data_IF_890176952396
#
_entry.id   IF_890176952396
#
_cell.length_a   1.000
_cell.length_b   1.000
_cell.length_c   1.000
_cell.angle_alpha   90.00
_cell.angle_beta   90.00
_cell.angle_gamma   90.00
#
_symmetry.space_group_name_H-M   'P 1'
#
loop_
_entity.id
_entity.type
_entity.pdbx_description
1 polymer ?
#
# COMPACT_ATOMS: atom_id res chain seq x y z
N UNK A 1 10.75 12.72 2.04
CA UNK A 1 9.71 11.66 2.09
C UNK A 1 8.84 10.86 1.19
N UNK A 2 8.92 9.43 0.98
CA UNK A 2 8.60 8.97 -0.44
C UNK A 2 7.43 8.31 -0.31
N UNK A 3 6.58 7.97 -1.06
CA UNK A 3 5.51 6.83 -1.34
C UNK A 3 5.73 5.56 -1.94
N UNK A 4 5.96 4.33 -1.26
CA UNK A 4 5.58 2.85 -1.78
C UNK A 4 4.74 1.68 -1.84
N UNK A 5 4.87 1.22 -2.71
CA UNK A 5 4.08 -0.42 -2.45
C UNK A 5 4.62 -1.58 -2.27
N UNK A 6 4.99 -2.00 -1.10
CA UNK A 6 5.51 -3.15 -1.38
C UNK A 6 4.84 -4.39 -1.85
N UNK A 7 5.26 -5.11 -2.74
CA UNK A 7 4.41 -5.70 -3.52
C UNK A 7 4.38 -7.31 -3.02
N UNK A 8 4.99 -7.62 -2.21
CA UNK A 8 4.95 -8.97 -1.19
C UNK A 8 4.28 -8.76 -0.03
N UNK A 9 3.62 -7.79 0.24
CA UNK A 9 3.01 -6.96 1.55
C UNK A 9 1.87 -7.16 1.27
N UNK A 10 1.05 -6.75 -0.25
CA UNK A 10 0.26 -5.76 -0.42
C UNK A 10 -0.07 -4.94 0.34
N UNK A 11 1.02 -3.99 0.33
CA UNK A 11 1.02 -2.31 1.60
C UNK A 11 0.94 -1.31 0.89
N UNK A 12 0.83 -0.71 0.67
CA UNK A 12 1.18 1.01 1.20
C UNK A 12 1.88 1.71 2.09
N UNK A 13 2.93 1.89 1.75
CA UNK A 13 4.07 2.77 2.89
C UNK A 13 4.46 4.04 2.51
N UNK A 14 4.16 4.70 4.02
CA UNK A 14 4.84 6.22 3.31
C UNK A 14 6.18 5.94 4.33
N UNK A 15 7.19 6.72 4.01
CA UNK A 15 8.70 6.62 4.11
C UNK A 15 8.99 8.12 4.49
N UNK A 16 9.54 8.17 5.90
CA UNK A 16 10.08 9.23 5.95
C UNK A 16 11.53 8.98 6.72
N UNK A 17 12.88 9.19 6.65
CA UNK A 17 14.21 9.22 7.20
C UNK A 17 14.52 7.51 7.45
N UNK A 18 14.25 7.10 5.97
CA UNK A 18 13.95 5.20 6.34
C UNK A 18 13.28 4.78 7.25
N UNK A 19 11.71 5.06 7.48
CA UNK A 19 10.88 4.67 8.40
C UNK A 19 10.01 4.98 7.49
N UNK A 20 9.36 3.09 7.51
CA UNK A 20 8.04 3.23 6.65
C UNK A 20 7.19 3.17 7.74
N UNK A 21 6.03 3.82 7.35
CA UNK A 21 4.42 3.78 7.86
C UNK A 21 3.66 3.25 6.83
N UNK A 22 2.93 2.57 7.64
CA UNK A 22 1.65 1.81 7.13
C UNK A 22 0.49 2.45 8.13
N UNK A 23 -0.31 3.51 7.02
CA UNK A 23 -1.34 4.05 7.47
C UNK A 23 -3.07 2.90 7.80
N UNK A 24 -2.94 2.00 6.94
CA UNK A 24 -3.63 1.47 7.30
C UNK A 24 -4.11 0.69 8.57
N UNK A 25 -2.86 0.08 8.68
CA UNK A 25 -2.51 -1.02 10.59
C UNK A 25 -1.85 0.70 11.73
N UNK A 26 -1.13 1.42 11.16
CA UNK A 26 -0.51 2.23 12.37
C UNK A 26 0.83 1.72 12.52
N UNK A 27 1.45 0.61 11.94
CA UNK A 27 2.39 0.36 12.11
C UNK A 27 3.83 0.91 11.75
N UNK A 28 4.68 0.75 12.44
CA UNK A 28 6.04 1.16 11.90
C UNK A 28 7.23 -0.01 11.99
N UNK A 29 7.85 -0.07 10.52
CA UNK A 29 8.65 -0.48 10.26
C UNK A 29 10.38 -0.01 9.41
N UNK A 30 11.61 -0.28 9.69
CA UNK A 30 12.83 -0.03 8.91
C UNK A 30 12.47 -0.37 7.81
N UNK A 31 12.67 0.60 7.20
CA UNK A 31 12.41 0.79 5.32
C UNK A 31 13.51 0.11 4.73
N UNK A 32 13.43 -1.20 4.09
CA UNK A 32 14.59 -2.02 3.95
C UNK A 32 15.00 -2.17 2.43
N UNK A 33 15.45 -1.61 1.45
CA UNK A 33 15.58 -1.65 0.58
C UNK A 33 15.86 -2.83 -0.74
N UNK A 34 16.08 -3.89 0.66
CA UNK A 34 16.12 -5.13 -0.33
C UNK A 34 14.59 -5.74 0.23
N UNK A 35 13.30 -5.29 0.02
CA UNK A 35 11.84 -5.47 -0.30
C UNK A 35 11.72 -5.20 -1.86
N UNK A 36 10.70 -6.07 -2.34
CA UNK A 36 10.22 -5.15 -3.82
C UNK A 36 9.63 -4.61 -3.63
N UNK A 37 10.11 -3.26 -3.08
CA UNK A 37 9.03 -1.86 -3.08
C UNK A 37 9.06 -1.18 -4.52
N UNK A 38 8.00 -0.94 -4.89
CA UNK A 38 7.61 0.06 -6.07
C UNK A 38 7.83 1.44 -5.72
N UNK A 39 8.15 2.66 -6.16
CA UNK A 39 7.57 4.08 -5.33
C UNK A 39 6.04 4.49 -6.71
N UNK A 40 5.65 4.67 -5.74
CA UNK A 40 3.99 4.90 -6.32
C UNK A 40 3.89 7.04 -5.89
N UNK A 41 3.09 7.38 -6.68
CA UNK A 41 2.78 8.64 -6.78
C UNK A 41 2.27 8.95 -5.54
N UNK A 42 1.86 9.90 -4.79
CA UNK A 42 0.87 10.49 -3.40
C UNK A 42 -0.30 9.98 -3.65
N UNK A 43 -0.89 10.24 -4.87
CA UNK A 43 -2.47 10.26 -5.44
C UNK A 43 -2.41 8.43 -4.91
N UNK A 44 -2.09 7.60 -5.48
CA UNK A 44 -2.49 6.34 -5.63
C UNK A 44 -1.98 6.00 -4.65
N UNK A 45 -1.00 6.36 -3.57
CA UNK A 45 -0.80 5.97 -1.92
C UNK A 45 -2.34 6.09 -1.15
N UNK A 46 -2.54 7.37 -1.82
CA UNK A 46 -3.79 7.56 -0.55
C UNK A 46 -5.11 6.55 -1.11
N UNK A 47 -5.43 6.61 -2.51
CA UNK A 47 -6.53 6.20 -3.31
C UNK A 47 -6.26 4.15 -3.02
N UNK A 48 -5.00 3.76 -2.48
CA UNK A 48 -4.63 2.70 -1.85
C UNK A 48 -5.02 2.81 -0.48
N UNK A 49 -4.47 3.52 0.17
CA UNK A 49 -4.63 3.28 1.76
C UNK A 49 -6.37 3.33 2.42
N UNK A 50 -7.18 4.06 1.05
CA UNK A 50 -8.37 4.68 1.52
C UNK A 50 -9.36 3.30 1.22
N UNK A 51 -9.03 2.45 0.23
CA UNK A 51 -9.58 1.23 -0.30
C UNK A 51 -9.40 -0.01 0.74
N UNK A 52 -7.82 0.22 0.83
CA UNK A 52 -7.43 -0.79 1.62
C UNK A 52 -8.54 -0.71 3.31
N UNK A 53 -8.66 0.07 3.92
CA UNK A 53 -9.12 0.93 5.25
C UNK A 53 -10.44 0.75 5.24
N UNK A 54 -11.68 0.84 3.93
CA UNK A 54 -12.80 0.72 3.75
C UNK A 54 -13.24 -0.96 3.93
N UNK A 55 -12.09 -1.59 3.21
CA UNK A 55 -11.88 -2.78 3.71
C UNK A 55 -12.30 -3.42 4.94
N UNK A 56 -11.31 -3.08 5.64
CA UNK A 56 -11.25 -3.53 6.80
C UNK A 56 -12.39 -3.18 7.68
N UNK A 57 -13.00 -2.42 7.49
CA UNK A 57 -14.16 -1.93 7.84
C UNK A 57 -15.59 -2.50 7.16
N UNK A 58 -15.70 -3.25 6.49
CA UNK A 58 -16.37 -3.73 4.98
C UNK A 58 -16.50 -5.63 5.42
N UNK A 59 -17.64 -6.19 4.76
CA UNK A 59 -17.68 -7.99 5.26
C UNK A 59 -17.32 -7.96 3.62
N UNK A 60 -16.37 -7.72 2.62
CA UNK A 60 -15.65 -7.98 1.42
C UNK A 60 -14.90 -9.18 1.88
N UNK A 61 -14.61 -10.49 1.14
CA UNK A 61 -13.88 -11.14 1.32
C UNK A 61 -12.43 -10.89 0.96
N UNK A 62 -11.11 -11.58 0.94
CA UNK A 62 -9.99 -11.58 0.96
C UNK A 62 -9.82 -11.47 -0.60
N UNK A 63 -10.54 -12.38 -1.33
CA UNK A 63 -9.92 -13.05 -2.73
C UNK A 63 -10.50 -11.37 -3.78
N UNK A 64 -11.58 -10.61 -3.49
CA UNK A 64 -12.24 -9.96 -4.04
C UNK A 64 -11.52 -8.58 -4.00
N UNK A 65 -10.88 -8.33 -2.65
CA UNK A 65 -9.93 -7.29 -2.25
C UNK A 65 -8.67 -6.99 -2.88
N UNK A 66 -8.44 -8.97 -2.99
CA UNK A 66 -6.72 -8.77 -4.02
C UNK A 66 -7.10 -7.52 -5.36
N UNK A 67 -8.39 -8.06 -5.91
CA UNK A 67 -8.47 -7.94 -7.02
C UNK A 67 -9.08 -6.43 -7.70
N UNK A 68 -9.20 -6.16 -6.75
CA UNK A 68 -9.59 -4.38 -6.81
C UNK A 68 -8.59 -3.63 -6.26
N UNK A 69 -7.48 -4.22 -5.78
CA UNK A 69 -6.06 -3.55 -5.79
C UNK A 69 -5.08 -3.71 -6.99
N UNK A 70 -5.40 -5.27 -7.43
CA UNK A 70 -4.66 -5.08 -8.73
C UNK A 70 -5.59 -4.51 -9.87
N UNK A 71 -6.51 -4.30 -10.10
CA UNK A 71 -7.13 -3.71 -11.07
C UNK A 71 -6.75 -1.77 -10.68
N UNK A 72 -6.60 -1.86 -9.59
CA UNK A 72 -6.59 -0.09 -9.25
C UNK A 72 -4.70 0.03 -9.53
N UNK A 73 -3.35 -0.95 -9.19
CA UNK A 73 -2.21 -0.61 -9.32
C UNK A 73 -1.88 -0.72 -10.70
N UNK A 74 -3.06 -1.71 -11.73
CA UNK A 74 -2.84 -1.73 -13.14
C UNK A 74 -3.32 -0.32 -13.50
N UNK A 75 -3.78 0.64 -13.11
CA UNK A 75 -4.10 2.02 -14.02
C UNK A 75 -2.81 2.57 -13.62
N UNK A 76 -1.66 2.47 -12.85
CA UNK A 76 -0.44 2.86 -12.68
C UNK A 76 0.66 2.06 -13.34
N UNK A 77 0.31 1.06 -14.53
CA UNK A 77 1.42 0.47 -14.56
C UNK A 77 2.50 -0.54 -13.59
N UNK A 78 1.69 -0.77 -12.29
CA UNK A 78 2.27 -1.79 -10.96
C UNK A 78 1.63 -3.01 -11.70
#
# INVERSE_FOLDING_TARGET
>A
MKFVFDINQDKALRVIDEIAFNEVTGEYSIYDNTTDLVPIMKSSYHVIVENISNWYGSSVSEPKWIEEINVELLKYGI
#
